data_IF_053317249204
#
_entry.id   IF_053317249204
#
_cell.length_a   1.000
_cell.length_b   1.000
_cell.length_c   1.000
_cell.angle_alpha   90.00
_cell.angle_beta   90.00
_cell.angle_gamma   90.00
#
_symmetry.space_group_name_H-M   'P 1'
#
loop_
_entity.id
_entity.type
_entity.pdbx_description
1 polymer ?
#
# COMPACT_ATOMS: atom_id res chain seq x y z
N UNK A 1 -8.82 -10.75 -16.23
CA UNK A 1 -9.20 -12.41 -15.62
C UNK A 1 -9.13 -12.75 -14.45
N UNK A 2 -9.83 -14.02 -14.25
CA UNK A 2 -9.76 -14.51 -13.09
C UNK A 2 -9.16 -15.50 -12.36
N UNK A 3 -8.00 -15.55 -11.87
CA UNK A 3 -6.96 -17.23 -11.57
C UNK A 3 -8.06 -17.92 -10.37
N UNK A 4 -8.66 -17.62 -9.46
CA UNK A 4 -9.25 -18.59 -8.67
C UNK A 4 -10.73 -18.08 -8.73
N UNK A 5 -11.31 -19.24 -8.97
CA UNK A 5 -13.03 -19.49 -9.11
C UNK A 5 -13.93 -18.65 -7.65
N UNK A 6 -13.09 -18.79 -7.20
CA UNK A 6 -13.51 -17.62 -5.52
C UNK A 6 -13.64 -16.27 -5.94
N UNK A 7 -13.20 -15.77 -6.64
CA UNK A 7 -13.07 -14.55 -7.05
C UNK A 7 -14.27 -13.58 -7.41
N UNK A 8 -15.23 -14.88 -7.87
CA UNK A 8 -16.48 -14.95 -8.82
C UNK A 8 -17.51 -15.02 -8.26
N UNK A 9 -17.36 -15.69 -7.06
CA UNK A 9 -18.45 -16.33 -6.04
C UNK A 9 -19.97 -15.71 -5.76
N UNK A 10 -20.95 -15.78 -5.79
CA UNK A 10 -21.86 -14.85 -5.28
C UNK A 10 -22.12 -14.05 -3.76
N UNK A 11 -22.50 -12.90 -3.60
CA UNK A 11 -22.45 -12.09 -2.30
C UNK A 11 -22.91 -12.65 -1.53
N UNK A 12 -23.80 -13.89 -1.37
CA UNK A 12 -23.90 -14.86 -0.54
C UNK A 12 -22.84 -15.97 0.16
N UNK A 13 -22.54 -16.70 -1.20
CA UNK A 13 -21.74 -18.03 -0.95
C UNK A 13 -20.13 -16.95 -0.22
N UNK A 14 -19.82 -16.10 -0.93
CA UNK A 14 -18.66 -15.24 -0.18
C UNK A 14 -18.81 -14.99 1.58
N UNK A 15 -20.57 -14.57 1.58
CA UNK A 15 -20.65 -14.26 2.81
C UNK A 15 -20.43 -15.75 3.84
N UNK A 16 -21.19 -16.74 3.32
CA UNK A 16 -21.23 -17.69 4.17
C UNK A 16 -19.32 -18.59 4.31
N UNK A 17 -18.50 -18.44 3.47
CA UNK A 17 -17.37 -18.55 3.52
C UNK A 17 -16.80 -17.53 4.58
N UNK A 18 -16.35 -16.22 4.39
CA UNK A 18 -16.06 -15.54 5.44
C UNK A 18 -16.69 -15.79 6.82
N UNK A 19 -17.95 -16.03 6.91
CA UNK A 19 -18.45 -16.13 8.51
C UNK A 19 -17.66 -17.54 8.71
N UNK A 20 -17.47 -18.56 8.09
CA UNK A 20 -17.18 -19.89 8.53
C UNK A 20 -15.90 -19.85 8.92
N UNK A 21 -15.00 -18.97 8.25
CA UNK A 21 -13.53 -18.47 8.43
C UNK A 21 -13.38 -17.47 9.68
N UNK A 22 -14.31 -16.82 9.70
CA UNK A 22 -14.33 -16.16 10.88
C UNK A 22 -14.28 -17.15 12.33
N UNK A 23 -15.24 -17.88 12.38
CA UNK A 23 -15.34 -18.83 13.67
C UNK A 23 -14.03 -19.31 13.59
N UNK A 24 -13.22 -20.25 12.71
CA UNK A 24 -12.37 -20.42 12.92
C UNK A 24 -11.46 -19.84 13.36
N UNK A 25 -10.88 -18.50 12.88
CA UNK A 25 -10.35 -17.72 13.74
C UNK A 25 -10.38 -17.46 15.04
N UNK A 26 -11.58 -16.86 15.35
CA UNK A 26 -11.83 -16.55 16.78
C UNK A 26 -11.39 -17.78 17.35
N UNK A 27 -12.01 -19.15 17.17
CA UNK A 27 -11.61 -20.52 17.69
C UNK A 27 -9.82 -20.45 18.16
N UNK A 28 -9.53 -20.40 16.81
CA UNK A 28 -7.76 -20.40 16.72
C UNK A 28 -7.22 -19.36 18.18
N UNK A 29 -7.77 -18.13 17.67
CA UNK A 29 -7.56 -17.35 18.74
C UNK A 29 -7.84 -17.50 20.52
N UNK A 30 -9.13 -18.20 20.67
CA UNK A 30 -9.17 -18.39 21.77
C UNK A 30 -8.10 -19.26 22.37
N UNK A 31 -7.66 -20.45 21.53
CA UNK A 31 -7.24 -21.59 22.07
C UNK A 31 -5.57 -20.88 22.20
N UNK A 32 -5.05 -19.90 22.27
CA UNK A 32 -3.39 -19.26 22.11
C UNK A 32 -3.83 -19.13 23.75
N UNK A 33 -2.67 -19.60 24.43
CA UNK A 33 -2.76 -19.39 26.22
C UNK A 33 -2.34 -18.38 26.34
N UNK A 34 -2.93 -17.70 27.06
CA UNK A 34 -2.29 -16.19 27.16
C UNK A 34 -2.48 -15.47 26.37
N UNK A 35 -2.96 -15.69 25.18
CA UNK A 35 -3.11 -14.69 23.83
C UNK A 35 -4.37 -13.62 24.35
N UNK A 36 -3.66 -12.58 24.09
CA UNK A 36 -4.37 -11.06 24.35
C UNK A 36 -5.29 -11.10 23.47
N UNK A 37 -5.55 -11.65 21.95
CA UNK A 37 -6.61 -11.75 21.28
C UNK A 37 -7.72 -12.42 22.13
N UNK A 38 -7.23 -13.54 22.46
CA UNK A 38 -8.39 -14.32 23.11
C UNK A 38 -8.86 -14.12 24.34
N UNK A 39 -8.11 -12.96 25.30
CA UNK A 39 -8.19 -12.20 26.33
C UNK A 39 -8.90 -11.45 26.00
N UNK A 40 -9.31 -10.50 25.44
CA UNK A 40 -9.79 -9.66 24.87
C UNK A 40 -11.22 -9.75 24.15
N UNK A 41 -11.90 -10.98 23.72
CA UNK A 41 -12.79 -11.85 23.45
C UNK A 41 -13.72 -12.16 24.33
N UNK A 42 -12.84 -13.04 25.30
CA UNK A 42 -13.61 -13.19 26.76
C UNK A 42 -14.32 -12.29 27.30
N UNK A 43 -13.80 -11.10 27.68
CA UNK A 43 -13.55 -9.93 28.15
C UNK A 43 -14.88 -9.69 27.47
N UNK A 44 -15.55 -9.67 26.47
CA UNK A 44 -16.28 -8.81 25.69
C UNK A 44 -17.74 -10.39 25.42
N UNK A 45 -17.34 -11.39 26.51
CA UNK A 45 -18.42 -12.40 26.63
C UNK A 45 -18.33 -13.63 25.16
N UNK A 46 -17.21 -13.67 24.56
CA UNK A 46 -17.13 -14.62 23.09
C UNK A 46 -16.21 -15.72 23.83
N UNK A 47 -16.85 -16.87 24.12
CA UNK A 47 -16.01 -18.08 24.51
C UNK A 47 -15.94 -18.88 23.71
N UNK A 48 -16.36 -18.93 22.50
CA UNK A 48 -16.77 -19.89 21.57
C UNK A 48 -16.47 -19.19 19.66
N UNK A 49 -16.39 -19.20 18.51
CA UNK A 49 -16.42 -19.15 17.91
C UNK A 49 -17.39 -19.56 16.76
N UNK A 50 -18.15 -20.68 17.52
CA UNK A 50 -19.46 -21.60 16.79
C UNK A 50 -20.52 -20.48 16.69
N UNK A 51 -21.06 -19.43 16.75
CA UNK A 51 -21.80 -18.42 17.04
C UNK A 51 -21.37 -16.90 16.55
N UNK A 52 -20.46 -17.10 16.40
CA UNK A 52 -19.83 -15.63 15.79
C UNK A 52 -20.26 -15.33 14.23
N UNK A 53 -20.93 -14.25 13.44
CA UNK A 53 -21.37 -14.18 12.67
C UNK A 53 -20.74 -12.80 12.11
N UNK A 54 -20.87 -12.60 10.65
CA UNK A 54 -20.38 -11.10 9.99
C UNK A 54 -20.85 -10.03 10.85
N UNK A 55 -22.21 -10.16 11.23
CA UNK A 55 -22.98 -9.06 11.84
C UNK A 55 -22.54 -8.23 13.22
N UNK A 56 -22.00 -9.65 14.12
CA UNK A 56 -21.10 -9.50 15.53
C UNK A 56 -19.67 -8.60 14.92
N UNK A 57 -19.00 -8.63 13.77
CA UNK A 57 -17.85 -7.77 13.96
C UNK A 57 -17.49 -6.70 14.05
N UNK A 58 -18.49 -5.88 14.29
CA UNK A 58 -18.37 -4.18 14.66
C UNK A 58 -17.89 -4.12 16.21
N UNK A 59 -18.61 -5.25 17.02
CA UNK A 59 -18.72 -5.49 18.17
C UNK A 59 -17.30 -6.01 18.72
N UNK A 60 -16.65 -6.69 18.09
CA UNK A 60 -15.51 -7.66 18.68
C UNK A 60 -14.55 -6.61 18.56
N UNK A 61 -13.25 -7.40 19.65
CA UNK A 61 -12.15 -6.26 19.79
C UNK A 61 -11.34 -5.28 18.85
N UNK A 62 -10.93 -4.78 18.88
CA UNK A 62 -9.68 -4.65 17.72
C UNK A 62 -8.09 -4.79 18.09
N UNK A 63 -7.21 -4.45 17.37
CA UNK A 63 -6.20 -4.68 17.47
C UNK A 63 -5.26 -3.79 17.20
N UNK A 64 -4.03 -3.38 17.46
CA UNK A 64 -3.25 -2.27 16.34
C UNK A 64 -2.01 -2.34 16.53
N UNK A 65 -1.43 -1.72 15.99
CA UNK A 65 0.44 -1.74 15.85
C UNK A 65 0.75 -1.53 16.98
N UNK A 66 0.44 -0.66 18.33
CA UNK A 66 0.67 -0.79 19.94
C UNK A 66 0.90 -1.90 20.28
N UNK A 67 -0.16 -2.63 19.95
CA UNK A 67 -0.26 -4.32 20.81
C UNK A 67 0.89 -5.16 20.42
N UNK A 68 1.05 -4.75 18.89
CA UNK A 68 2.16 -5.98 18.50
C UNK A 68 4.02 -5.02 18.67
N UNK A 69 3.72 -3.88 19.43
CA UNK A 69 5.03 -3.49 19.77
C UNK A 69 5.29 -4.16 21.48
N UNK A 70 4.54 -3.75 22.04
CA UNK A 70 4.11 -4.18 23.19
C UNK A 70 4.78 -5.57 23.72
N UNK A 71 4.06 -6.56 22.41
CA UNK A 71 4.27 -7.64 22.38
C UNK A 71 5.47 -8.19 21.26
N UNK A 72 6.74 -7.24 21.15
CA UNK A 72 7.60 -8.04 20.60
C UNK A 72 8.79 -9.04 21.54
N UNK A 73 8.90 -9.61 20.71
CA UNK A 73 8.95 -9.94 18.87
C UNK A 73 8.22 -10.68 18.62
N UNK A 74 7.67 -11.81 19.24
CA UNK A 74 6.50 -12.84 18.57
C UNK A 74 5.57 -13.45 19.95
N UNK A 75 4.81 -12.30 20.92
CA UNK A 75 4.40 -12.48 22.04
C UNK A 75 2.66 -12.13 21.08
N UNK A 76 2.92 -12.36 20.33
CA UNK A 76 1.58 -12.47 19.13
C UNK A 76 1.01 -13.21 18.61
N UNK A 77 2.37 -14.12 18.49
CA UNK A 77 2.41 -15.54 17.47
C UNK A 77 0.76 -16.38 18.29
N UNK A 78 0.59 -16.98 17.75
CA UNK A 78 -0.87 -18.37 17.35
C UNK A 78 0.21 -19.67 17.44
N UNK A 79 1.38 -19.52 17.23
CA UNK A 79 2.38 -20.87 16.85
C UNK A 79 3.45 -20.50 17.43
N UNK A 80 4.11 -21.05 17.96
CA UNK A 80 5.70 -21.31 17.84
C UNK A 80 6.81 -20.94 17.10
N UNK A 81 7.40 -20.26 17.38
CA UNK A 81 8.75 -19.59 16.74
C UNK A 81 9.03 -20.35 15.63
N UNK A 82 9.52 -22.20 16.07
CA UNK A 82 9.92 -22.75 15.10
C UNK A 82 9.13 -23.40 14.44
N UNK A 83 7.89 -23.57 14.14
CA UNK A 83 6.81 -24.02 13.28
C UNK A 83 6.69 -23.17 12.44
N UNK A 84 7.66 -21.54 12.11
CA UNK A 84 7.50 -20.64 11.58
C UNK A 84 8.45 -20.92 10.13
N UNK A 85 8.25 -20.50 9.06
CA UNK A 85 9.33 -21.21 7.68
C UNK A 85 10.10 -19.57 7.35
N UNK A 86 9.80 -18.29 7.84
CA UNK A 86 10.20 -17.35 7.75
C UNK A 86 9.32 -16.14 8.58
N UNK A 87 10.52 -14.93 8.99
CA UNK A 87 10.09 -13.68 9.52
C UNK A 87 10.77 -12.82 8.61
N UNK A 88 9.53 -11.54 8.40
CA UNK A 88 9.69 -10.34 8.31
C UNK A 88 9.34 -9.06 9.10
N UNK A 89 9.19 -7.61 8.60
CA UNK A 89 9.85 -6.85 9.32
C UNK A 89 8.38 -5.69 8.33
N UNK A 90 8.12 -4.99 8.53
CA UNK A 90 7.80 -3.43 8.41
C UNK A 90 9.22 -2.18 8.63
N UNK A 91 9.03 -1.27 7.74
CA UNK A 91 10.48 -0.79 7.53
C UNK A 91 10.59 0.25 8.79
N UNK A 92 9.35 0.54 9.73
CA UNK A 92 9.33 1.33 10.93
C UNK A 92 9.91 2.73 11.18
N UNK A 93 8.79 3.50 10.66
CA UNK A 93 9.44 4.60 10.93
C UNK A 93 9.61 5.69 12.22
N UNK A 94 9.16 4.32 13.20
CA UNK A 94 9.26 4.93 14.22
C UNK A 94 11.03 4.19 15.14
N UNK A 95 11.69 4.16 14.43
CA UNK A 95 12.72 3.03 15.03
C UNK A 95 12.37 1.53 15.34
N UNK A 96 11.58 1.02 15.78
CA UNK A 96 11.75 -0.10 15.41
C UNK A 96 10.65 -0.82 14.74
N UNK A 97 11.23 -1.77 13.80
CA UNK A 97 10.10 -2.23 13.08
C UNK A 97 9.17 -3.49 13.73
N UNK A 98 8.17 -3.78 12.58
CA UNK A 98 7.11 -4.55 13.30
C UNK A 98 7.69 -5.97 13.05
N UNK A 99 7.56 -6.98 13.71
CA UNK A 99 8.18 -8.11 13.15
C UNK A 99 7.38 -8.94 12.82
N UNK A 100 6.92 -9.91 11.86
CA UNK A 100 5.96 -10.84 11.54
C UNK A 100 6.48 -12.44 11.11
N UNK A 101 5.94 -13.02 11.49
CA UNK A 101 6.12 -14.64 11.51
C UNK A 101 5.50 -15.57 10.46
N UNK A 102 5.18 -16.28 9.25
CA UNK A 102 4.37 -17.03 8.32
C UNK A 102 5.00 -18.47 8.45
N UNK A 103 3.65 -19.25 8.64
CA UNK A 103 4.32 -20.87 8.37
C UNK A 103 4.28 -20.92 6.80
N UNK A 104 4.61 -22.41 6.50
CA UNK A 104 4.58 -22.54 5.13
C UNK A 104 3.33 -22.35 4.59
N UNK A 105 2.23 -22.69 5.34
CA UNK A 105 0.86 -22.38 4.68
C UNK A 105 0.55 -20.83 4.46
N UNK A 106 0.91 -19.75 5.33
CA UNK A 106 1.04 -18.40 5.32
C UNK A 106 1.95 -18.16 4.00
N UNK A 107 2.68 -18.88 3.62
CA UNK A 107 3.69 -18.40 2.41
C UNK A 107 2.98 -19.12 1.33
N UNK A 108 2.76 -19.95 1.26
CA UNK A 108 1.55 -20.66 0.21
C UNK A 108 0.01 -19.53 0.14
N UNK A 109 -0.51 -19.36 1.20
CA UNK A 109 -1.45 -18.61 0.96
C UNK A 109 -1.12 -16.74 0.35
N UNK A 110 0.30 -16.52 0.83
CA UNK A 110 0.49 -14.89 0.32
C UNK A 110 1.12 -15.30 -1.40
N UNK A 111 1.63 -16.59 -1.63
CA UNK A 111 2.04 -16.52 -2.74
C UNK A 111 0.71 -16.47 -4.18
N UNK A 112 -0.43 -17.10 -3.24
CA UNK A 112 -1.59 -17.10 -4.23
C UNK A 112 -2.62 -15.82 -4.33
N UNK A 113 -2.68 -14.81 -2.99
CA UNK A 113 -2.89 -13.30 -3.02
C UNK A 113 -2.21 -13.04 -4.31
N UNK A 114 -1.37 -12.78 -4.36
CA UNK A 114 -0.20 -12.12 -5.39
C UNK A 114 -0.32 -12.62 -6.45
N UNK A 115 -0.19 -14.20 -6.78
CA UNK A 115 -0.61 -14.54 -8.42
C UNK A 115 -2.28 -14.18 -8.76
N UNK A 116 -3.15 -13.89 -7.93
CA UNK A 116 -4.35 -13.77 -8.14
C UNK A 116 -4.30 -11.91 -8.51
N UNK A 117 -3.26 -11.05 -8.01
CA UNK A 117 -2.67 -9.60 -8.31
C UNK A 117 -2.47 -9.72 -9.67
N UNK A 118 -1.48 -10.49 -9.86
CA UNK A 118 -0.72 -10.44 -11.44
C UNK A 118 -1.58 -10.64 -12.04
N UNK A 119 -2.08 -11.65 -12.03
CA UNK A 119 -3.09 -12.16 -13.29
C UNK A 119 -4.46 -11.01 -13.35
N UNK A 120 -4.41 -10.25 -12.46
CA UNK A 120 -5.44 -8.95 -12.27
C UNK A 120 -4.69 -7.72 -13.28
N UNK A 121 -3.52 -7.90 -12.87
CA UNK A 121 -2.89 -7.26 -14.01
C UNK A 121 -2.37 -7.49 -15.38
N UNK A 122 -3.05 -8.76 -15.40
CA UNK A 122 -2.94 -8.82 -17.09
C UNK A 122 -1.86 -9.94 -17.27
N UNK A 123 -0.74 -10.30 -15.93
CA UNK A 123 0.07 -11.44 -16.22
C UNK A 123 -0.27 -12.90 -16.68
N UNK A 124 -0.12 -13.48 -17.11
CA UNK A 124 0.34 -15.16 -17.68
C UNK A 124 1.51 -15.96 -16.81
N UNK A 125 1.12 -17.16 -16.84
CA UNK A 125 2.58 -18.16 -16.74
C UNK A 125 3.34 -17.66 -18.00
N UNK A 126 3.49 -17.04 -18.55
CA UNK A 126 4.26 -17.03 -19.98
C UNK A 126 5.31 -15.67 -19.59
N UNK A 127 4.42 -14.73 -18.87
CA UNK A 127 5.17 -13.31 -18.77
C UNK A 127 6.62 -13.69 -17.95
N UNK A 128 7.24 -12.35 -18.34
CA UNK A 128 8.32 -12.45 -17.74
C UNK A 128 8.40 -10.94 -16.75
N UNK A 129 8.22 -11.02 -15.70
CA UNK A 129 8.64 -9.88 -14.40
C UNK A 129 9.65 -9.61 -13.81
N UNK A 130 10.32 -8.08 -14.59
CA UNK A 130 11.36 -7.48 -13.93
C UNK A 130 10.58 -6.78 -12.27
N UNK A 131 11.28 -7.80 -10.98
CA UNK A 131 10.83 -7.45 -10.04
C UNK A 131 11.84 -6.42 -9.27
N UNK A 132 12.10 -5.09 -9.37
CA UNK A 132 12.64 -4.46 -8.71
C UNK A 132 12.07 -4.22 -7.23
N UNK A 133 11.40 -4.49 -6.71
CA UNK A 133 11.10 -4.34 -5.22
C UNK A 133 12.51 -5.44 -4.47
N UNK A 134 12.83 -4.17 -3.11
CA UNK A 134 13.80 -4.92 -2.42
C UNK A 134 13.78 -6.12 -1.90
N UNK A 135 14.60 -6.85 -2.04
CA UNK A 135 14.68 -8.49 -1.31
C UNK A 135 15.30 -8.08 0.30
N UNK A 136 14.61 -8.79 1.32
CA UNK A 136 15.50 -8.93 2.23
C UNK A 136 14.21 -8.91 3.14
N UNK A 137 14.45 -8.37 4.82
CA UNK A 137 13.67 -8.33 5.64
C UNK A 137 11.62 -8.10 5.45
N UNK A 138 12.23 -6.52 4.26
CA UNK A 138 10.36 -6.24 3.81
C UNK A 138 9.64 -7.19 2.71
N UNK A 139 8.77 -7.00 2.88
CA UNK A 139 7.65 -8.11 2.21
C UNK A 139 7.47 -7.92 0.71
N UNK A 140 7.90 -6.99 0.29
CA UNK A 140 7.38 -6.58 -1.59
C UNK A 140 8.21 -7.41 -2.50
N UNK A 141 9.74 -7.74 -2.10
CA UNK A 141 10.48 -8.45 -3.19
C UNK A 141 10.47 -9.88 -3.06
N UNK A 142 9.79 -10.37 -2.03
CA UNK A 142 9.68 -11.94 -1.99
C UNK A 142 8.31 -12.22 -2.07
N UNK A 143 7.58 -11.38 -1.79
CA UNK A 143 5.79 -11.41 -2.39
C UNK A 143 5.31 -11.38 -3.58
N UNK A 144 6.30 -10.52 -4.36
CA UNK A 144 6.42 -10.85 -5.87
C UNK A 144 6.91 -11.61 -6.34
N UNK A 145 8.19 -12.35 -5.54
CA UNK A 145 8.65 -13.60 -6.39
C UNK A 145 7.90 -14.40 -6.10
N UNK A 146 7.10 -14.77 -4.97
CA UNK A 146 6.64 -16.17 -4.75
C UNK A 146 5.22 -16.01 -5.31
N UNK A 147 4.29 -14.90 -5.44
CA UNK A 147 3.60 -15.22 -6.84
C UNK A 147 3.79 -15.08 -7.67
N UNK A 148 4.86 -14.53 -8.59
CA UNK A 148 5.05 -14.99 -10.12
C UNK A 148 5.42 -16.30 -10.22
N UNK A 149 6.31 -17.18 -9.27
CA UNK A 149 6.35 -18.61 -9.04
C UNK A 149 5.08 -19.20 -8.91
N UNK A 150 4.06 -18.69 -8.17
CA UNK A 150 2.55 -19.36 -8.20
C UNK A 150 1.80 -19.22 -9.85
N UNK A 151 1.63 -18.23 -9.84
CA UNK A 151 1.36 -17.93 -11.31
C UNK A 151 2.12 -18.95 -12.57
N UNK A 152 3.39 -19.40 -12.16
CA UNK A 152 4.24 -19.98 -13.45
C UNK A 152 4.96 -19.28 -13.76
N UNK A 153 4.91 -17.93 -13.88
CA UNK A 153 5.98 -16.79 -14.64
C UNK A 153 7.18 -16.49 -14.12
N UNK A 154 8.08 -16.12 -15.27
CA UNK A 154 9.21 -16.29 -14.68
C UNK A 154 9.93 -14.77 -13.79
N UNK A 155 10.42 -14.96 -13.35
CA UNK A 155 10.94 -13.24 -12.25
C UNK A 155 12.05 -13.11 -12.63
N UNK A 156 12.44 -11.93 -12.96
CA UNK A 156 14.06 -11.35 -12.63
C UNK A 156 13.91 -11.02 -11.24
N UNK A 157 14.66 -11.53 -10.57
CA UNK A 157 14.80 -10.90 -8.72
C UNK A 157 15.91 -10.18 -8.72
N UNK A 158 15.71 -8.98 -9.59
CA UNK A 158 16.54 -7.45 -9.64
C UNK A 158 16.72 -6.93 -8.13
N UNK A 159 16.13 -7.11 -7.41
CA UNK A 159 15.63 -6.05 -6.02
C UNK A 159 16.09 -4.43 -6.63
N UNK A 160 16.02 -3.54 -5.65
CA UNK A 160 15.63 -2.18 -5.80
C UNK A 160 17.34 -1.54 -6.03
N UNK A 161 17.49 -0.56 -6.32
CA UNK A 161 18.68 0.36 -6.88
C UNK A 161 19.36 -0.13 -8.18
N UNK A 162 20.70 0.14 -8.42
CA UNK A 162 21.17 0.15 -9.68
C UNK A 162 20.97 0.03 -10.87
N UNK A 163 19.90 1.43 -10.70
CA UNK A 163 18.92 1.75 -11.80
C UNK A 163 19.61 1.79 -13.35
N UNK A 164 21.07 1.86 -14.03
CA UNK A 164 21.56 1.29 -15.11
C UNK A 164 21.57 0.45 -15.54
N UNK A 165 21.63 -0.47 -14.47
CA UNK A 165 22.08 -2.26 -14.99
C UNK A 165 20.13 -2.60 -14.92
N UNK A 166 19.49 -1.78 -13.87
CA UNK A 166 17.99 -2.12 -14.31
C UNK A 166 17.16 -1.81 -15.96
N UNK A 167 17.91 -1.21 -16.11
CA UNK A 167 17.65 0.13 -17.67
C UNK A 167 17.93 -1.14 -18.55
N UNK A 168 19.70 -1.75 -18.90
CA UNK A 168 19.75 -3.06 -19.50
C UNK A 168 19.72 -3.75 -19.49
N UNK A 169 18.86 -4.52 -17.96
CA UNK A 169 18.50 -6.14 -18.30
C UNK A 169 17.03 -5.59 -18.65
N UNK A 170 16.35 -4.55 -18.64
CA UNK A 170 14.94 -4.62 -19.26
C UNK A 170 15.11 -4.65 -21.14
N UNK A 171 15.94 -4.12 -21.13
CA UNK A 171 16.49 -3.95 -22.57
C UNK A 171 16.53 -5.33 -23.33
N UNK A 172 17.39 -6.17 -22.57
CA UNK A 172 17.92 -7.13 -23.23
C UNK A 172 16.74 -8.69 -22.68
N UNK A 173 16.23 -8.57 -21.86
CA UNK A 173 15.01 -9.71 -21.45
C UNK A 173 13.92 -9.21 -21.70
N UNK A 174 13.88 -8.00 -22.11
CA UNK A 174 12.41 -7.68 -22.60
C UNK A 174 11.26 -8.06 -21.60
N UNK A 175 11.19 -7.63 -20.53
CA UNK A 175 9.63 -8.06 -19.45
C UNK A 175 8.54 -8.02 -19.96
N UNK A 176 7.63 -8.07 -19.55
CA UNK A 176 6.30 -7.82 -19.84
C UNK A 176 5.77 -6.93 -18.21
N UNK A 177 6.25 -7.35 -17.73
CA UNK A 177 5.48 -6.16 -16.15
C UNK A 177 6.74 -6.29 -15.29
N UNK A 178 6.66 -5.07 -15.08
CA UNK A 178 7.45 -4.18 -13.83
C UNK A 178 6.57 -4.31 -12.49
N UNK A 179 7.52 -4.39 -11.62
CA UNK A 179 7.16 -4.24 -10.05
C UNK A 179 8.51 -3.67 -9.14
N UNK A 180 7.95 -2.50 -8.63
CA UNK A 180 8.88 -1.44 -7.55
C UNK A 180 7.62 -0.43 -7.04
N UNK A 181 7.74 0.25 -6.31
CA UNK A 181 7.59 1.61 -5.46
C UNK A 181 7.39 2.39 -6.82
N UNK A 182 6.32 3.71 -6.31
CA UNK A 182 5.29 4.46 -7.61
C UNK A 182 6.77 5.13 -7.68
N UNK A 183 7.71 5.69 -6.96
CA UNK A 183 8.72 6.84 -6.72
C UNK A 183 9.31 6.42 -7.75
N UNK A 184 9.93 4.98 -7.86
CA UNK A 184 11.03 4.17 -8.07
C UNK A 184 10.87 4.14 -9.61
N UNK A 185 9.60 3.89 -10.25
CA UNK A 185 8.78 3.44 -11.39
C UNK A 185 9.31 4.90 -12.19
N UNK A 186 8.47 6.29 -11.27
CA UNK A 186 9.01 7.43 -12.07
C UNK A 186 10.73 7.84 -12.07
N UNK A 187 11.26 7.03 -11.03
CA UNK A 187 12.66 7.72 -11.52
C UNK A 187 13.43 7.03 -12.39
N UNK A 188 12.88 5.33 -12.72
CA UNK A 188 13.59 4.49 -13.90
C UNK A 188 12.96 5.33 -15.18
N UNK A 189 11.66 5.69 -15.10
CA UNK A 189 11.53 6.60 -16.31
C UNK A 189 12.33 7.69 -16.74
N UNK A 190 12.78 8.27 -15.61
CA UNK A 190 13.65 9.92 -15.65
C UNK A 190 14.61 9.30 -16.24
N UNK A 191 15.36 8.07 -15.19
CA UNK A 191 16.94 7.80 -15.99
C UNK A 191 16.83 7.18 -17.48
N UNK A 192 15.69 6.18 -17.77
CA UNK A 192 15.48 6.04 -19.11
C UNK A 192 15.36 7.25 -20.10
N UNK A 193 14.71 8.04 -19.97
CA UNK A 193 14.67 9.33 -20.85
C UNK A 193 15.78 10.28 -20.78
N UNK A 194 16.85 10.44 -20.04
CA UNK A 194 18.18 10.96 -19.82
C UNK A 194 18.92 10.21 -20.62
N UNK A 195 19.25 8.93 -20.47
CA UNK A 195 20.06 8.17 -21.47
C UNK A 195 19.54 7.68 -23.00
N UNK A 196 18.50 8.22 -23.29
CA UNK A 196 17.96 8.36 -24.63
C UNK A 196 16.96 7.25 -24.88
N UNK A 197 16.81 6.27 -23.99
CA UNK A 197 15.88 5.00 -23.89
C UNK A 197 14.26 4.68 -24.85
N UNK A 198 14.20 4.81 -25.58
CA UNK A 198 12.63 4.53 -26.22
C UNK A 198 11.81 3.70 -25.17
N UNK A 199 10.64 4.30 -24.70
CA UNK A 199 10.21 3.10 -23.73
C UNK A 199 9.61 1.99 -24.52
N UNK A 200 9.33 1.84 -26.18
CA UNK A 200 8.77 1.28 -26.42
C UNK A 200 10.16 -0.19 -26.77
N UNK A 201 11.36 0.33 -26.75
CA UNK A 201 12.44 -0.90 -26.48
C UNK A 201 12.58 -1.60 -25.13
N UNK A 202 11.58 -0.78 -24.07
CA UNK A 202 11.89 -1.88 -22.75
C UNK A 202 10.73 -3.13 -22.55
N UNK A 203 9.75 -3.29 -23.78
CA UNK A 203 9.21 -4.17 -24.00
C UNK A 203 7.49 -4.10 -22.78
N UNK A 204 7.82 -3.34 -22.04
CA UNK A 204 6.98 -3.25 -20.35
C UNK A 204 5.39 -2.99 -20.87
N UNK A 205 4.25 -3.85 -20.66
CA UNK A 205 3.11 -3.93 -20.91
C UNK A 205 2.26 -3.22 -19.60
N UNK A 206 2.73 -3.61 -18.40
CA UNK A 206 2.00 -3.58 -17.16
C UNK A 206 3.20 -3.21 -15.80
N UNK A 207 2.76 -1.87 -15.07
CA UNK A 207 3.36 -1.82 -14.00
C UNK A 207 2.26 -2.11 -12.25
N UNK A 208 3.27 -2.47 -11.36
CA UNK A 208 2.06 -2.74 -10.49
C UNK A 208 3.23 -2.66 -9.07
N UNK A 209 2.57 -1.57 -8.75
CA UNK A 209 3.18 -0.33 -7.97
C UNK A 209 2.41 -0.44 -6.45
N UNK A 210 3.18 0.02 -5.21
CA UNK A 210 2.63 0.00 -3.99
C UNK A 210 3.79 0.19 -3.10
N UNK A 211 3.54 -0.13 -1.90
CA UNK A 211 3.94 0.21 -0.91
C UNK A 211 4.31 1.41 -0.11
N UNK A 212 4.02 2.27 -1.25
CA UNK A 212 3.76 3.99 -0.47
C UNK A 212 2.54 4.68 -1.51
N UNK A 213 1.72 5.58 -0.85
CA UNK A 213 0.97 6.34 -1.24
C UNK A 213 0.95 6.73 -2.74
N UNK A 214 0.64 7.05 -3.89
CA UNK A 214 0.46 7.77 -4.56
C UNK A 214 -0.83 7.92 -5.55
N UNK A 215 -0.69 9.05 -6.39
CA UNK A 215 -2.09 9.98 -7.09
C UNK A 215 -1.81 9.70 -8.42
N UNK A 216 -2.83 10.11 -9.17
CA UNK A 216 -3.87 9.81 -10.19
C UNK A 216 -2.36 10.52 -11.33
N UNK A 217 -2.03 11.63 -10.85
CA UNK A 217 -0.93 12.24 -11.49
C UNK A 217 0.24 11.69 -11.48
N UNK A 218 0.78 11.32 -10.48
CA UNK A 218 1.90 10.17 -10.72
C UNK A 218 1.43 9.04 -11.50
N UNK A 219 0.91 8.37 -11.26
CA UNK A 219 0.10 7.37 -12.75
C UNK A 219 0.44 7.68 -13.47
N UNK A 220 -0.06 9.21 -14.38
CA UNK A 220 0.29 9.31 -15.58
C UNK A 220 1.45 9.81 -15.74
N UNK A 221 2.65 10.11 -15.26
CA UNK A 221 3.67 10.40 -15.23
C UNK A 221 4.46 9.14 -14.64
N UNK A 222 4.17 7.74 -14.94
CA UNK A 222 4.84 6.84 -14.96
C UNK A 222 4.61 5.94 -16.05
N UNK A 223 3.26 6.09 -16.74
CA UNK A 223 2.44 5.70 -17.78
C UNK A 223 3.16 6.29 -19.39
N UNK A 224 3.54 7.83 -18.83
CA UNK A 224 4.03 8.66 -20.07
C UNK A 224 5.67 8.05 -19.96
N UNK A 225 6.32 8.06 -19.34
CA UNK A 225 7.75 7.98 -18.80
C UNK A 225 8.34 6.43 -19.17
N UNK A 226 7.39 5.27 -19.17
CA UNK A 226 7.60 4.06 -19.42
C UNK A 226 6.05 3.35 -20.29
N UNK A 227 5.51 3.59 -20.79
CA UNK A 227 4.72 3.30 -21.84
C UNK A 227 4.28 2.38 -21.49
N UNK A 228 3.27 2.04 -20.47
CA UNK A 228 3.04 1.49 -19.04
C UNK A 228 1.41 1.61 -18.67
N UNK A 229 0.79 0.62 -18.67
CA UNK A 229 -0.83 1.00 -17.74
C UNK A 229 -0.05 0.66 -16.06
N UNK A 230 -0.13 1.54 -15.36
CA UNK A 230 0.60 1.76 -14.01
C UNK A 230 -0.79 0.94 -12.94
N UNK A 231 -0.50 0.13 -12.81
CA UNK A 231 -1.96 -0.47 -11.45
C UNK A 231 -1.20 -0.47 -10.17
N UNK A 232 -2.17 -0.63 -9.03
CA UNK A 232 -1.55 -0.17 -7.42
C UNK A 232 -2.15 -1.69 -6.97
N UNK A 233 -0.86 -1.70 -5.97
CA UNK A 233 -1.04 -2.55 -4.99
C UNK A 233 -0.89 -2.45 -3.78
N UNK A 234 -2.01 -2.94 -3.16
CA UNK A 234 -2.45 -2.63 -1.33
C UNK A 234 -1.47 -3.71 -0.47
N UNK A 235 -0.86 -3.48 0.74
CA UNK A 235 -0.63 -4.61 1.56
C UNK A 235 0.22 -4.02 2.54
N UNK A 236 0.24 -4.77 3.87
CA UNK A 236 1.19 -4.47 5.24
C UNK A 236 1.46 -5.65 5.66
N UNK A 237 2.76 -6.02 5.91
CA UNK A 237 3.58 -6.89 6.33
C UNK A 237 2.69 -7.74 7.34
N UNK A 238 2.09 -7.08 8.74
CA UNK A 238 1.34 -7.40 9.78
C UNK A 238 -0.14 -8.28 9.14
N UNK A 239 -0.69 -8.09 7.58
CA UNK A 239 -1.51 -8.93 7.00
C UNK A 239 -1.20 -10.01 6.45
N UNK A 240 -0.60 -9.45 5.64
CA UNK A 240 0.13 -10.94 4.62
C UNK A 240 1.35 -10.52 4.00
N UNK A 241 1.56 -8.85 3.84
CA UNK A 241 2.55 -8.68 2.39
C UNK A 241 1.51 -7.23 1.36
N UNK A 242 1.94 -7.74 0.14
CA UNK A 242 1.57 -7.16 -0.76
C UNK A 242 0.51 -8.34 -1.29
N UNK A 243 -0.30 -7.64 -1.64
CA UNK A 243 -1.40 -8.72 -2.54
C UNK A 243 -2.92 -8.71 -1.44
N UNK A 244 -2.90 -7.65 -0.32
CA UNK A 244 -4.48 -7.61 0.21
C UNK A 244 -4.89 -7.26 -0.67
N UNK A 245 -5.24 -6.76 -0.92
CA UNK A 245 -6.06 -5.86 -2.50
C UNK A 245 -5.05 -5.44 -4.15
N UNK A 246 -5.40 -5.18 -4.78
CA UNK A 246 -5.31 -4.98 -6.11
C UNK A 246 -5.44 -4.31 -7.15
N UNK A 247 -5.35 -3.17 -8.15
CA UNK A 247 -6.02 -3.13 -8.83
C UNK A 247 -6.07 -4.34 -10.40
N UNK A 248 -7.60 -4.03 -11.10
CA UNK A 248 -7.10 -5.01 -12.38
C UNK A 248 -7.22 -3.73 -13.45
N UNK A 249 -6.97 -4.52 -14.52
CA UNK A 249 -6.84 -3.87 -15.64
C UNK A 249 -8.59 -2.77 -16.20
N UNK A 250 -9.70 -3.80 -15.16
CA UNK A 250 -10.66 -3.17 -15.57
C UNK A 250 -11.37 -2.56 -14.29
N UNK A 251 -11.19 -2.22 -13.30
CA UNK A 251 -11.21 -2.07 -11.91
C UNK A 251 -11.41 -0.45 -11.78
N UNK A 252 -10.91 0.34 -12.60
CA UNK A 252 -11.31 1.95 -12.78
C UNK A 252 -10.65 2.29 -11.78
N UNK A 253 -9.46 2.44 -10.94
CA UNK A 253 -8.61 3.05 -9.99
C UNK A 253 -9.07 2.46 -9.05
N UNK A 254 -9.75 1.33 -8.84
CA UNK A 254 -10.36 0.93 -7.20
C UNK A 254 -9.46 -0.49 -7.07
N UNK A 255 -9.61 -0.78 -5.76
CA UNK A 255 -8.46 -1.96 -5.37
C UNK A 255 -9.50 -2.94 -4.97
N UNK A 256 -9.73 -4.23 -5.83
CA UNK A 256 -10.02 -5.74 -5.38
C UNK A 256 -9.52 -5.89 -4.64
N UNK A 257 -10.13 -6.00 -2.79
CA UNK A 257 -10.22 -6.81 -1.69
C UNK A 257 -10.08 -8.12 -1.96
N UNK A 258 -9.00 -9.01 -1.56
CA UNK A 258 -9.40 -10.70 -1.47
C UNK A 258 -10.06 -11.24 -0.37
N UNK A 259 -11.18 -10.76 0.11
CA UNK A 259 -12.08 -10.26 1.27
C UNK A 259 -12.59 -11.62 1.57
N UNK A 260 -12.59 -12.49 1.01
CA UNK A 260 -12.41 -14.30 1.03
C UNK A 260 -12.01 -14.73 2.19
N UNK A 261 -10.38 -14.19 2.32
CA UNK A 261 -9.15 -14.17 3.41
C UNK A 261 -8.78 -13.32 4.28
N UNK A 262 -9.44 -12.24 3.68
CA UNK A 262 -9.03 -10.40 4.63
C UNK A 262 -10.19 -9.76 4.63
N UNK A 263 -11.30 -9.95 5.38
CA UNK A 263 -12.24 -8.69 5.82
C UNK A 263 -11.69 -7.54 6.21
N UNK A 264 -12.10 -6.82 5.49
CA UNK A 264 -11.81 -5.35 5.52
C UNK A 264 -13.38 -4.66 6.18
N UNK A 265 -13.24 -3.77 7.27
CA UNK A 265 -14.30 -2.91 7.48
C UNK A 265 -13.23 -0.92 7.09
N UNK A 266 -14.33 -0.03 7.17
CA UNK A 266 -13.32 1.05 7.11
C UNK A 266 -14.53 1.65 8.42
N UNK A 267 -13.43 2.22 9.48
CA UNK A 267 -13.85 2.70 10.51
C UNK A 267 -13.67 4.20 10.51
N UNK A 268 -14.27 5.00 11.35
CA UNK A 268 -14.47 6.44 11.85
C UNK A 268 -13.20 6.22 12.95
N UNK A 269 -11.70 6.99 12.47
CA UNK A 269 -11.17 6.84 13.32
C UNK A 269 -10.76 6.89 15.20
N UNK A 270 -11.53 8.29 15.01
CA UNK A 270 -12.02 8.76 16.56
C UNK A 270 -13.34 8.03 17.35
N UNK A 271 -13.70 7.09 16.76
CA UNK A 271 -15.22 7.17 17.15
C UNK A 271 -14.99 5.23 16.90
N UNK A 272 -14.33 4.59 16.31
CA UNK A 272 -13.78 3.29 15.82
C UNK A 272 -15.47 2.37 15.15
N UNK A 273 -16.40 3.15 14.99
CA UNK A 273 -17.36 2.66 14.43
C UNK A 273 -17.21 2.58 12.91
N UNK A 274 -17.79 1.38 12.12
CA UNK A 274 -18.41 1.74 10.77
C UNK A 274 -18.36 2.67 10.50
N UNK A 275 -18.00 3.28 9.31
CA UNK A 275 -18.94 4.06 7.98
C UNK A 275 -19.21 3.64 6.75
N UNK A 276 -20.22 4.45 6.60
CA UNK A 276 -21.24 4.18 5.11
C UNK A 276 -20.33 3.96 3.67
N UNK A 277 -20.11 2.58 2.90
CA UNK A 277 -19.97 2.73 1.34
C UNK A 277 -19.83 4.27 1.35
N UNK A 278 -18.81 4.45 0.48
CA UNK A 278 -18.14 5.97 -0.30
C UNK A 278 -17.39 6.83 1.00
N UNK A 279 -17.53 6.25 2.11
CA UNK A 279 -17.01 7.29 2.95
C UNK A 279 -15.57 7.06 3.53
N UNK A 280 -15.06 8.30 3.95
CA UNK A 280 -13.49 7.79 3.98
C UNK A 280 -13.21 7.38 6.09
N UNK A 281 -12.75 6.24 5.72
CA UNK A 281 -12.82 5.47 7.03
C UNK A 281 -11.22 5.20 7.07
N UNK A 282 -11.00 4.86 8.62
CA UNK A 282 -9.51 4.00 8.35
C UNK A 282 -9.83 2.48 8.53
N UNK A 283 -8.95 2.14 7.39
CA UNK A 283 -9.06 0.41 6.95
C UNK A 283 -8.68 -0.43 8.18
N UNK A 284 -9.46 -1.44 8.80
CA UNK A 284 -9.58 -2.56 9.64
C UNK A 284 -9.83 -3.82 9.12
N UNK A 285 -8.19 -4.65 9.21
CA UNK A 285 -8.91 -6.25 8.64
C UNK A 285 -8.61 -7.10 9.31
N UNK A 286 -9.02 -8.17 8.97
CA UNK A 286 -9.08 -9.38 9.70
C UNK A 286 -8.67 -10.14 9.02
N UNK A 287 -7.56 -10.86 9.53
CA UNK A 287 -6.62 -12.37 8.45
C UNK A 287 -7.54 -13.13 9.02
N UNK A 288 -8.04 -14.01 7.84
CA UNK A 288 -9.27 -15.06 8.05
C UNK A 288 -8.72 -16.58 8.35
N UNK A 289 -7.71 -16.50 7.76
CA UNK A 289 -7.09 -17.69 7.21
C UNK A 289 -5.51 -18.19 7.35
N UNK A 290 -4.47 -16.81 8.28
CA UNK A 290 -3.59 -16.83 8.54
C UNK A 290 -3.05 -17.62 9.81
N UNK A 291 -2.11 -18.27 9.61
CA UNK A 291 -1.64 -19.02 10.86
C UNK A 291 -0.85 -18.55 11.96
N UNK A 292 0.65 -18.24 11.78
CA UNK A 292 1.31 -17.69 12.83
C UNK A 292 0.95 -16.15 13.31
N UNK A 293 0.36 -15.42 12.46
CA UNK A 293 -0.07 -13.96 13.24
C UNK A 293 -1.32 -13.78 12.99
N UNK A 294 -2.50 -14.10 13.03
CA UNK A 294 -3.78 -14.54 12.94
C UNK A 294 -4.04 -12.92 13.63
N UNK A 295 -4.70 -12.03 12.91
CA UNK A 295 -4.97 -10.75 13.13
C UNK A 295 -6.83 -10.65 13.07
N UNK A 296 -7.36 -10.09 13.95
CA UNK A 296 -9.07 -9.81 14.47
C UNK A 296 -8.95 -8.53 14.62
N UNK A 297 -9.70 -7.45 13.59
CA UNK A 297 -9.97 -6.38 13.56
C UNK A 297 -8.84 -5.56 13.54
N UNK A 298 -7.51 -5.70 13.09
CA UNK A 298 -6.31 -4.64 12.81
C UNK A 298 -6.30 -3.48 12.03
N UNK A 299 -6.37 -2.67 13.53
CA UNK A 299 -6.36 -1.01 12.76
C UNK A 299 -5.48 -0.77 12.09
N UNK A 300 -5.26 -0.57 10.87
CA UNK A 300 -4.04 0.02 10.12
C UNK A 300 -3.41 1.15 10.09
N UNK A 301 -4.31 2.14 9.90
CA UNK A 301 -3.82 3.58 10.53
C UNK A 301 -4.35 4.14 8.51
N UNK A 302 -4.05 3.41 7.59
CA UNK A 302 -4.57 3.61 6.22
C UNK A 302 -5.84 4.61 6.34
N UNK A 303 -6.23 5.35 5.56
CA UNK A 303 -7.47 5.77 5.06
C UNK A 303 -8.10 5.38 3.44
N UNK A 304 -9.17 4.91 3.39
CA UNK A 304 -9.38 4.76 2.33
C UNK A 304 -11.12 4.50 2.40
N UNK A 305 -11.78 4.50 1.26
CA UNK A 305 -13.26 4.47 1.08
C UNK A 305 -13.60 2.97 0.74
N UNK A 306 -14.76 2.11 1.13
CA UNK A 306 -14.80 1.16 0.58
C UNK A 306 -16.17 1.37 -0.43
N UNK A 307 -16.66 0.23 -1.35
CA UNK A 307 -17.14 0.04 -2.26
C UNK A 307 -17.72 -1.24 -1.90
N UNK A 308 -19.00 -2.16 -2.00
CA UNK A 308 -19.58 -2.98 -1.93
C UNK A 308 -19.83 -3.84 -3.93
N UNK A 309 -20.00 -2.93 -4.59
CA UNK A 309 -20.51 -2.99 -5.65
C UNK A 309 -20.04 -3.78 -6.68
N UNK A 310 -20.58 -4.76 -6.93
CA UNK A 310 -19.81 -6.27 -7.69
C UNK A 310 -19.05 -5.35 -9.29
N UNK A 311 -18.39 -5.40 -9.85
CA UNK A 311 -17.55 -4.87 -11.26
C UNK A 311 -17.36 -6.20 -12.01
N UNK A 312 -17.65 -5.80 -13.20
CA UNK A 312 -17.09 -7.11 -14.47
C UNK A 312 -15.89 -7.16 -14.65
N UNK A 313 -15.47 -8.31 -14.55
CA UNK A 313 -14.27 -9.09 -14.76
C UNK A 313 -13.48 -8.73 -16.21
N UNK A 314 -14.01 -8.31 -16.81
CA UNK A 314 -13.91 -8.06 -18.22
C UNK A 314 -14.94 -6.91 -19.00
N UNK A 315 -14.41 -6.39 -20.36
CA UNK A 315 -15.93 -5.83 -21.37
C UNK A 315 -17.03 -6.24 -21.16
N UNK A 316 -17.34 -7.16 -20.38
CA UNK A 316 -18.81 -7.17 -19.97
C UNK A 316 -19.11 -9.16 -20.25
N UNK A 317 -18.00 -9.92 -20.27
CA UNK A 317 -18.42 -11.28 -21.43
C UNK A 317 -18.68 -12.21 -20.04
N UNK A 318 -17.48 -12.52 -19.06
CA UNK A 318 -16.72 -13.34 -18.37
C UNK A 318 -17.77 -13.59 -16.71
N UNK A 319 -18.70 -12.91 -16.12
CA UNK A 319 -18.85 -12.66 -14.66
C UNK A 319 -18.59 -11.42 -14.16
N UNK A 320 -18.47 -11.26 -12.81
CA UNK A 320 -18.69 -10.48 -12.05
C UNK A 320 -17.36 -10.44 -10.70
N UNK A 321 -16.80 -9.79 -10.71
CA UNK A 321 -16.10 -9.74 -8.89
C UNK A 321 -17.03 -9.34 -7.99
N UNK A 322 -17.10 -9.84 -7.16
CA UNK A 322 -18.04 -9.63 -6.31
C UNK A 322 -17.32 -8.81 -4.79
N UNK A 323 -15.82 -9.43 -5.01
CA UNK A 323 -15.26 -9.04 -3.30
C UNK A 323 -15.24 -7.24 -3.59
N UNK A 324 -15.55 -6.57 -2.19
CA UNK A 324 -14.86 -5.68 -1.96
C UNK A 324 -14.13 -4.86 -2.42
N UNK A 325 -14.42 -3.86 -3.05
CA UNK A 325 -13.40 -3.09 -3.60
C UNK A 325 -13.03 -1.47 -3.01
N UNK A 326 -11.70 -1.30 -2.54
CA UNK A 326 -10.84 0.21 -2.14
C UNK A 326 -10.54 0.93 -2.45
N UNK A 327 -10.35 2.13 -2.36
CA UNK A 327 -10.15 3.22 -3.08
C UNK A 327 -8.47 3.34 -2.95
N UNK A 328 -8.00 3.81 -3.48
CA UNK A 328 -6.47 4.31 -2.97
C UNK A 328 -6.04 4.72 -1.93
N UNK A 329 -4.88 5.11 -1.06
CA UNK A 329 -4.83 5.42 0.19
C UNK A 329 -4.85 6.94 0.26
N UNK A 330 -5.69 7.46 0.82
CA UNK A 330 -5.53 8.52 0.94
C UNK A 330 -4.91 9.36 1.59
N UNK A 331 -4.12 8.69 2.93
CA UNK A 331 -3.40 9.11 3.79
C UNK A 331 -3.40 8.23 4.83
N UNK A 332 -2.68 8.03 5.98
CA UNK A 332 -2.93 7.88 7.42
C UNK A 332 -3.12 8.52 8.32
N UNK A 333 -4.08 7.97 9.04
CA UNK A 333 -4.37 8.61 10.90
C UNK A 333 -3.19 9.21 11.50
N UNK A 334 -2.42 8.59 11.65
CA UNK A 334 -1.02 9.00 12.26
C UNK A 334 -0.19 9.68 11.88
N UNK A 335 0.30 9.87 9.93
CA UNK A 335 0.83 10.87 9.33
C UNK A 335 -0.10 12.10 9.34
N UNK A 336 -1.46 12.15 10.00
CA UNK A 336 -1.49 13.63 9.78
C UNK A 336 -1.03 14.93 10.02
N UNK A 337 -0.50 15.94 9.33
CA UNK A 337 0.04 17.14 9.59
C UNK A 337 -0.73 17.99 10.43
N UNK A 338 -0.57 18.73 11.61
CA UNK A 338 -1.87 19.57 12.19
C UNK A 338 -0.98 20.93 12.01
N UNK A 339 -1.13 21.87 11.05
CA UNK A 339 -0.72 22.64 10.82
C UNK A 339 -1.75 23.71 10.66
N UNK A 340 -1.41 24.65 12.13
CA UNK A 340 -1.92 25.94 12.34
C UNK A 340 -3.65 25.47 12.75
N UNK A 341 -3.59 23.86 13.21
CA UNK A 341 -5.14 23.78 13.72
C UNK A 341 -6.19 23.19 12.66
N UNK A 342 -5.31 23.11 11.45
CA UNK A 342 -6.30 22.50 10.15
C UNK A 342 -5.31 21.18 9.55
N UNK A 343 -6.09 20.34 9.55
CA UNK A 343 -5.46 18.81 9.27
C UNK A 343 -4.65 18.65 8.05
N UNK A 344 -4.30 18.49 7.49
CA UNK A 344 -3.42 18.54 6.43
C UNK A 344 -2.49 17.36 6.13
N UNK A 345 -3.44 16.12 4.84
CA UNK A 345 -2.41 14.96 4.73
C UNK A 345 -1.68 15.01 3.81
N UNK A 346 -0.05 14.93 3.45
CA UNK A 346 0.79 15.23 3.04
C UNK A 346 -0.15 14.33 1.08
N UNK A 347 -0.52 13.68 1.02
CA UNK A 347 -1.25 13.24 -0.26
C UNK A 347 -2.04 14.33 -0.75
N UNK A 348 -2.51 14.97 0.06
CA UNK A 348 -3.05 16.30 -0.95
C UNK A 348 -2.39 17.28 -0.81
N UNK A 349 -1.14 17.44 -0.70
CA UNK A 349 -0.61 18.42 -1.05
C UNK A 349 0.53 17.77 -2.23
N UNK A 350 0.28 16.42 -2.00
CA UNK A 350 1.02 15.57 -3.36
C UNK A 350 0.14 16.08 -4.64
N UNK A 351 -1.20 16.01 -4.55
CA UNK A 351 -2.30 16.13 -5.38
C UNK A 351 -2.07 17.56 -6.31
N UNK A 352 -1.54 18.45 -5.26
CA UNK A 352 -2.00 19.65 -5.90
C UNK A 352 -0.53 19.62 -6.76
N UNK A 353 0.15 19.83 -5.82
CA UNK A 353 1.82 19.73 -6.33
C UNK A 353 2.04 19.24 -7.66
N UNK A 354 2.29 18.04 -7.91
CA UNK A 354 2.24 16.77 -9.24
C UNK A 354 0.89 17.73 -10.40
N UNK A 355 -0.24 18.17 -9.99
CA UNK A 355 -1.35 18.86 -11.16
C UNK A 355 -0.67 20.04 -11.82
N UNK A 356 0.30 20.75 -11.01
CA UNK A 356 0.74 21.94 -11.60
C UNK A 356 1.94 22.04 -12.62
N UNK A 357 1.61 22.17 -13.51
CA UNK A 357 2.27 22.46 -15.10
C UNK A 357 3.48 22.47 -15.12
N UNK A 358 4.30 21.98 -15.18
CA UNK A 358 5.98 22.06 -15.32
C UNK A 358 6.30 22.02 -13.99
N UNK A 359 6.07 21.09 -13.00
CA UNK A 359 5.99 20.84 -12.07
C UNK A 359 6.87 19.00 -11.99
N UNK A 360 7.69 19.17 -11.45
CA UNK A 360 8.64 17.49 -11.51
C UNK A 360 7.93 16.59 -10.19
N UNK A 361 8.12 15.14 -10.36
CA UNK A 361 7.13 14.61 -9.87
C UNK A 361 8.31 14.43 -8.26
N UNK A 362 9.07 15.12 -8.30
CA UNK A 362 10.27 15.39 -6.97
C UNK A 362 9.39 16.44 -6.20
N UNK A 363 8.70 16.43 -4.91
CA UNK A 363 8.23 17.00 -3.44
C UNK A 363 8.70 16.70 -2.37
N UNK A 364 8.86 17.97 -1.29
CA UNK A 364 9.21 17.52 -0.31
C UNK A 364 8.36 18.42 0.80
N UNK A 365 7.68 18.19 2.16
CA UNK A 365 6.87 18.46 3.01
C UNK A 365 8.40 19.11 3.84
N UNK A 366 8.14 20.27 4.18
CA UNK A 366 9.41 20.76 5.56
C UNK A 366 8.41 21.16 6.75
N UNK A 367 8.28 20.51 7.38
CA UNK A 367 7.53 21.16 8.89
C UNK A 367 8.80 21.51 9.61
N UNK A 368 8.55 22.96 9.56
CA UNK A 368 9.67 24.43 10.08
C UNK A 368 8.72 24.50 11.58
N UNK A 369 9.66 23.69 12.44
CA UNK A 369 9.52 23.49 14.00
C UNK A 369 10.14 24.87 14.84
N UNK A 370 10.77 25.57 14.04
CA UNK A 370 12.27 26.25 15.06
C UNK A 370 11.42 27.74 15.38
N UNK A 371 9.93 27.53 15.31
CA UNK A 371 9.60 28.51 15.53
C UNK A 371 7.86 28.02 16.76
N UNK A 372 7.76 28.78 17.49
CA UNK A 372 6.13 28.72 18.73
C UNK A 372 5.16 28.20 17.38
N UNK A 373 5.20 28.74 16.23
CA UNK A 373 3.67 28.57 15.18
C UNK A 373 4.76 27.63 14.39
N UNK A 374 4.31 26.24 13.88
CA UNK A 374 5.03 25.79 12.97
C UNK A 374 4.71 26.09 11.30
N UNK A 375 5.23 26.48 10.65
CA UNK A 375 4.81 26.43 9.13
C UNK A 375 5.48 25.22 8.46
N UNK A 376 4.34 24.89 7.29
CA UNK A 376 4.53 24.35 6.36
C UNK A 376 5.08 24.69 5.45
N UNK A 377 6.49 24.16 4.78
CA UNK A 377 7.04 24.77 3.29
C UNK A 377 7.01 23.67 2.63
N UNK A 378 6.27 23.67 1.04
CA UNK A 378 6.05 22.77 -0.28
C UNK A 378 7.36 23.23 -1.08
N UNK A 379 8.54 22.47 -0.76
CA UNK A 379 9.85 22.17 -1.90
C UNK A 379 8.93 21.30 -2.82
N UNK A 380 9.51 21.83 -3.85
CA UNK A 380 9.17 21.01 -5.76
C UNK A 380 10.39 21.64 -6.27
N UNK A 381 10.31 20.69 -7.46
CA UNK A 381 10.86 20.74 -8.71
C UNK A 381 10.94 21.70 -10.00
N UNK A 382 11.43 22.23 -10.65
CA UNK A 382 10.57 23.04 -11.92
C UNK A 382 12.02 23.31 -12.71
N UNK A 383 12.00 23.78 -14.09
CA UNK A 383 12.55 24.11 -14.93
C UNK A 383 12.25 25.55 -15.33
N UNK A 384 11.01 25.79 -15.06
CA UNK A 384 10.29 26.86 -15.25
C UNK A 384 10.61 27.83 -14.04
N UNK A 385 10.23 29.44 -14.71
CA UNK A 385 10.53 30.84 -13.48
C UNK A 385 9.51 30.54 -12.07
N UNK A 386 10.54 30.10 -10.96
CA UNK A 386 9.90 29.19 -9.95
C UNK A 386 9.25 30.70 -9.33
N UNK A 387 9.33 31.54 -9.63
CA UNK A 387 8.14 32.93 -8.95
C UNK A 387 6.96 32.52 -9.12
N UNK A 388 6.78 32.05 -10.93
CA UNK A 388 5.35 31.95 -11.41
C UNK A 388 4.90 30.96 -11.08
N UNK A 389 5.80 29.44 -10.92
CA UNK A 389 5.18 28.26 -10.07
C UNK A 389 4.57 28.16 -9.02
N UNK A 390 5.87 29.42 -7.89
CA UNK A 390 5.53 28.97 -6.36
C UNK A 390 4.23 29.86 -6.45
N UNK A 391 3.63 30.91 -6.56
CA UNK A 391 2.58 32.01 -6.84
C UNK A 391 1.54 31.25 -7.01
N UNK A 392 1.35 29.81 -8.14
CA UNK A 392 -0.05 29.49 -8.65
C UNK A 392 -0.33 28.40 -7.14
N UNK A 393 0.98 27.53 -7.22
CA UNK A 393 1.10 26.83 -5.96
C UNK A 393 0.63 27.16 -4.56
N UNK A 394 1.06 28.27 -4.10
CA UNK A 394 0.35 28.82 -3.12
C UNK A 394 -0.96 29.06 -2.91
N UNK A 395 -1.16 29.27 -4.17
CA UNK A 395 -3.23 30.09 -4.13
C UNK A 395 -3.48 28.75 -4.54
N UNK A 396 -3.24 27.34 -4.98
CA UNK A 396 -3.61 26.39 -5.35
C UNK A 396 -3.86 25.36 -4.25
N UNK A 397 -2.82 25.17 -3.15
CA UNK A 397 -2.64 24.56 -2.17
C UNK A 397 -3.90 25.13 -1.02
N UNK A 398 -3.74 26.70 -0.69
CA UNK A 398 -4.63 27.44 0.06
C UNK A 398 -5.89 27.36 -0.22
N UNK A 399 -6.35 27.14 -1.50
CA UNK A 399 -7.80 26.44 -2.29
C UNK A 399 -8.21 25.03 -1.17
N UNK A 400 -6.97 23.83 -1.74
CA UNK A 400 -7.22 22.60 -1.48
C UNK A 400 -7.39 22.35 0.41
N UNK A 401 -6.11 23.00 0.75
CA UNK A 401 -6.15 22.60 2.04
C UNK A 401 -6.57 23.61 3.28
N UNK A 402 -7.10 24.76 2.77
CA UNK A 402 -7.84 25.96 3.41
C UNK A 402 -6.58 26.70 4.49
N UNK A 403 -5.76 26.17 4.33
CA UNK A 403 -4.31 26.99 5.19
C UNK A 403 -3.26 26.93 4.21
N UNK A 404 -2.27 28.36 4.31
CA UNK A 404 -1.54 28.94 4.13
C UNK A 404 0.45 28.69 4.22
N UNK A 405 0.56 28.08 3.27
CA UNK A 405 1.70 27.62 3.39
C UNK A 405 3.20 28.22 2.02
N UNK A 406 4.19 28.19 2.68
CA UNK A 406 5.33 28.46 1.67
C UNK A 406 5.74 27.44 0.55
N UNK A 407 6.27 28.03 -0.54
CA UNK A 407 6.61 27.03 -1.93
C UNK A 407 7.93 27.81 -1.91
N UNK A 408 8.38 26.64 -2.17
CA UNK A 408 10.02 26.78 -2.74
C UNK A 408 10.26 25.54 -4.07
N UNK A 409 10.63 26.32 -5.26
CA UNK A 409 10.46 26.01 -6.29
C UNK A 409 11.90 25.75 -6.21
N UNK A 410 12.52 24.93 -6.85
CA UNK A 410 13.90 24.38 -7.10
C UNK A 410 14.46 23.90 -7.87
N UNK A 411 15.75 24.02 -9.03
CA UNK A 411 16.42 23.12 -10.19
C UNK A 411 15.65 21.68 -10.16
N UNK A 412 16.07 21.31 -11.50
CA UNK A 412 15.49 19.81 -10.89
C UNK A 412 16.67 19.11 -10.88
N UNK A 413 16.60 18.13 -10.22
CA UNK A 413 17.45 17.27 -9.74
C UNK A 413 17.97 17.77 -8.05
N UNK A 414 17.75 19.47 -7.22
CA UNK A 414 17.82 19.45 -6.26
C UNK A 414 17.81 18.53 -5.11
N UNK A 415 16.05 17.79 -5.27
CA UNK A 415 15.72 17.39 -4.33
C UNK A 415 16.25 15.69 -4.09
N UNK A 416 16.06 15.09 -3.23
CA UNK A 416 16.63 13.67 -2.85
C UNK A 416 15.84 12.49 -3.85
N UNK A 417 16.26 11.87 -4.50
CA UNK A 417 15.94 10.77 -5.09
C UNK A 417 15.82 9.28 -4.25
N UNK A 418 14.77 8.23 -4.45
CA UNK A 418 14.95 7.26 -3.49
C UNK A 418 14.92 5.91 -4.45
N UNK A 419 16.04 5.63 -4.12
CA UNK A 419 16.20 4.17 -5.18
C UNK A 419 15.92 2.75 -4.59
N UNK A 420 15.78 2.68 -3.46
CA UNK A 420 15.71 1.73 -2.27
C UNK A 420 14.58 2.03 -1.47
N UNK A 421 13.55 1.81 -1.29
CA UNK A 421 12.55 1.69 -0.20
C UNK A 421 11.30 2.98 -0.51
N UNK A 422 10.93 3.10 0.14
CA UNK A 422 9.88 4.60 0.25
C UNK A 422 10.69 6.11 0.55
N UNK A 423 9.92 6.86 -0.69
CA UNK A 423 10.07 8.33 -0.61
C UNK A 423 9.81 8.43 0.21
N UNK A 424 10.53 9.67 0.90
CA UNK A 424 10.52 10.88 2.20
C UNK A 424 9.78 11.43 1.91
N UNK A 425 8.39 11.97 1.97
CA UNK A 425 7.76 13.15 1.75
C UNK A 425 7.34 14.10 2.98
N UNK A 426 7.99 13.40 3.75
CA UNK A 426 7.55 14.98 5.29
C UNK A 426 9.27 15.43 5.86
N UNK A 427 9.62 16.36 5.98
CA UNK A 427 10.99 16.72 7.06
C UNK A 427 10.12 17.17 8.00
N UNK A 428 10.69 17.31 9.34
CA UNK A 428 10.70 18.61 10.65
C UNK A 428 11.93 18.77 10.76
N UNK A 429 11.66 20.32 10.73
CA UNK A 429 13.28 20.88 10.98
C UNK A 429 12.87 21.67 12.26
N UNK A 430 13.12 20.96 13.64
CA UNK A 430 13.26 21.62 14.56
C UNK A 430 14.32 22.21 15.16
N UNK A 431 15.72 21.87 14.86
CA UNK A 431 16.80 22.09 14.79
C UNK A 431 17.96 21.91 13.37
N UNK A 432 19.32 22.31 13.66
CA UNK A 432 20.55 22.25 12.95
C UNK A 432 20.07 22.98 11.50
N UNK A 433 20.94 21.97 10.88
CA UNK A 433 20.37 22.65 9.09
C UNK A 433 19.50 22.41 8.26
N UNK A 434 19.05 23.19 7.34
CA UNK A 434 17.95 23.13 6.63
C UNK A 434 17.88 21.43 5.62
N UNK A 435 16.49 21.31 5.70
CA UNK A 435 16.37 19.66 5.17
C UNK A 435 16.72 19.65 3.86
N UNK A 436 16.48 20.76 3.05
CA UNK A 436 17.07 21.37 1.70
C UNK A 436 17.75 22.21 1.68
N UNK A 437 18.92 22.69 0.90
CA UNK A 437 19.68 23.35 0.56
C UNK A 437 18.65 24.57 0.31
N UNK A 438 19.11 25.65 1.05
CA UNK A 438 17.94 27.35 0.10
C UNK A 438 16.99 27.29 0.94
N UNK A 439 16.50 26.65 2.04
CA UNK A 439 16.00 26.93 3.03
C UNK A 439 15.84 27.95 3.54
#
# INVERSE_FOLDING_TARGET
MIFDPVESISVDERAALQTQRLRGLVNALLAVDGGLQGERLRAVGIDSGTEVTLADLPHLPTVGKPDLWDAYPFGMLAVPIEDCACVHGSSGTSGRPTLVAYTDADLDLWAHVVARSLVGAGATSKSLIHNAYGYGLFTGGLGIHHGARALGATVVPMSGGQTARQLRLMQDLKPDVLTCTPSYAVYLGEAARAEGIDPASLSLKVGVHGAEPWTDAMRVQIEELLGIRALDIYGLSEIIGPGVACETLHSGGWLHVQDDLFLVEALDPTTGQPVPDGELGELTFTTLTKQALPLLRYRTGDLARLDHAPTPVDDGETGWRTSVKMSKIVGRADDMLIVRGVNVYPSEVEAVVLAEPGVGPQYLLVIDERTALPRMIVCCESDLDGSVVSARLVGALAKRLSVSCDVRVLPTGSLPRTEIGKAVRVARWASGDAPVAGL
#
